data_IF_183960784249
#
_entry.id   IF_183960784249
#
_cell.length_a   1.000
_cell.length_b   1.000
_cell.length_c   1.000
_cell.angle_alpha   90.00
_cell.angle_beta   90.00
_cell.angle_gamma   90.00
#
_symmetry.space_group_name_H-M   'P 1'
#
loop_
_entity.id
_entity.type
_entity.pdbx_description
1 polymer ?
#
# COMPACT_ATOMS: atom_id res chain seq x y z
N UNK A 1 24.43 -10.95 36.04
CA UNK A 1 24.71 -10.66 34.24
C UNK A 1 23.51 -10.19 34.04
N UNK A 2 22.94 -9.56 33.62
CA UNK A 2 22.18 -8.46 33.27
C UNK A 2 21.96 -8.67 31.84
N UNK A 3 20.29 -9.46 31.30
CA UNK A 3 19.72 -9.60 30.40
C UNK A 3 19.44 -8.31 29.41
N UNK A 4 20.49 -7.71 28.76
CA UNK A 4 20.11 -6.42 27.77
C UNK A 4 18.93 -6.50 27.11
N UNK A 5 17.51 -6.37 27.44
CA UNK A 5 16.70 -6.69 26.00
C UNK A 5 16.94 -5.73 25.48
N UNK A 6 17.42 -6.05 24.13
CA UNK A 6 17.42 -5.14 23.02
C UNK A 6 15.88 -4.95 22.67
N UNK A 7 15.78 -3.59 22.47
CA UNK A 7 14.44 -2.95 22.12
C UNK A 7 14.81 -3.44 20.78
N UNK A 8 13.41 -3.63 19.66
CA UNK A 8 13.59 -4.40 19.09
C UNK A 8 14.02 -2.76 18.06
N UNK A 9 14.76 -2.95 16.37
CA UNK A 9 15.31 -1.92 15.71
C UNK A 9 13.99 -1.16 15.68
N UNK A 10 13.53 0.39 15.26
CA UNK A 10 12.04 0.65 14.93
C UNK A 10 11.66 0.42 13.32
N UNK A 11 10.77 -0.12 13.52
CA UNK A 11 10.11 -0.42 11.88
C UNK A 11 10.37 0.66 10.82
N UNK A 12 10.92 1.56 10.33
CA UNK A 12 10.97 2.31 9.53
C UNK A 12 9.94 1.94 8.11
N UNK A 13 9.61 1.13 8.06
CA UNK A 13 8.89 1.03 6.65
C UNK A 13 7.32 1.39 7.28
N UNK A 14 7.19 0.89 8.26
CA UNK A 14 5.94 1.28 9.09
C UNK A 14 5.60 2.54 9.58
N UNK A 15 7.04 3.03 10.02
CA UNK A 15 6.82 4.76 10.35
C UNK A 15 6.53 4.77 8.96
N UNK A 16 7.05 5.14 8.01
CA UNK A 16 6.99 5.53 6.33
C UNK A 16 5.54 5.77 6.00
N UNK A 17 4.90 4.52 6.65
CA UNK A 17 3.46 4.19 5.77
C UNK A 17 2.74 5.20 7.11
N UNK A 18 2.70 5.09 8.03
CA UNK A 18 1.79 5.70 9.31
C UNK A 18 1.91 7.25 8.64
N UNK A 19 3.31 8.07 8.25
CA UNK A 19 3.22 9.24 8.05
C UNK A 19 2.75 9.26 6.65
N UNK A 20 3.01 9.08 5.91
CA UNK A 20 1.95 8.80 4.55
C UNK A 20 0.16 8.97 4.41
N UNK A 21 -0.29 8.02 5.64
CA UNK A 21 -1.31 7.98 5.64
C UNK A 21 -1.82 9.33 6.37
N UNK A 22 -1.13 9.65 7.73
CA UNK A 22 -1.07 11.26 8.31
C UNK A 22 -1.85 11.89 7.57
N UNK A 23 -0.46 12.39 6.13
CA UNK A 23 -0.42 13.29 4.75
C UNK A 23 -1.78 13.11 4.49
N UNK A 24 -2.33 11.76 3.79
CA UNK A 24 -2.90 11.85 3.33
C UNK A 24 -4.64 12.47 4.17
N UNK A 25 -4.48 11.68 5.24
CA UNK A 25 -5.54 12.63 6.33
C UNK A 25 -5.50 14.68 6.12
N UNK A 26 -4.39 14.81 6.34
CA UNK A 26 -4.05 16.34 6.22
C UNK A 26 -4.75 17.33 5.28
N UNK A 27 -4.68 16.07 3.89
CA UNK A 27 -5.17 16.52 2.64
C UNK A 27 -6.40 16.88 2.40
N UNK A 28 -7.30 15.81 3.11
CA UNK A 28 -8.72 15.54 3.64
C UNK A 28 -9.34 16.27 4.49
N UNK A 29 -8.47 17.10 5.48
CA UNK A 29 -8.74 18.07 6.64
C UNK A 29 -8.99 19.41 5.91
N UNK A 30 -7.88 19.54 4.97
CA UNK A 30 -7.94 20.97 3.94
C UNK A 30 -8.67 20.87 3.27
N UNK A 31 -9.21 19.83 2.13
CA UNK A 31 -10.41 19.80 1.54
C UNK A 31 -11.25 20.66 2.33
N UNK A 32 -11.92 19.51 3.11
CA UNK A 32 -13.12 19.90 4.09
C UNK A 32 -12.95 21.78 4.52
N UNK A 33 -11.96 22.22 4.87
CA UNK A 33 -11.70 23.25 5.57
C UNK A 33 -11.85 24.41 4.48
N UNK A 34 -11.91 23.93 3.15
CA UNK A 34 -11.95 25.04 1.64
C UNK A 34 -13.07 24.98 1.32
N UNK A 35 -13.92 23.67 1.33
CA UNK A 35 -15.22 23.25 1.14
C UNK A 35 -16.11 24.26 2.25
N UNK A 36 -16.02 24.08 3.40
CA UNK A 36 -16.44 25.40 4.58
C UNK A 36 -16.56 26.41 3.94
N UNK A 37 -15.23 27.45 3.90
CA UNK A 37 -14.52 28.33 3.58
C UNK A 37 -15.62 29.39 2.09
N UNK A 38 -15.41 27.81 1.61
CA UNK A 38 -16.23 28.72 -0.09
C UNK A 38 -17.70 28.53 0.71
N UNK A 39 -18.15 27.64 1.21
CA UNK A 39 -19.83 28.24 1.58
C UNK A 39 -19.84 28.84 2.24
N UNK A 40 -18.92 29.72 2.89
CA UNK A 40 -19.32 31.50 3.67
C UNK A 40 -18.74 32.03 2.79
N UNK A 41 -19.64 33.47 2.47
CA UNK A 41 -19.30 34.32 2.34
C UNK A 41 -17.99 35.70 2.42
N UNK A 42 -16.80 34.48 2.69
CA UNK A 42 -15.69 35.19 2.84
C UNK A 42 -15.12 35.51 1.27
N UNK A 43 -14.05 36.76 1.15
CA UNK A 43 -13.23 37.05 -0.13
C UNK A 43 -12.09 36.07 -0.17
N UNK A 44 -12.51 35.14 -0.87
CA UNK A 44 -10.53 33.70 -0.78
C UNK A 44 -10.10 33.97 -1.89
N UNK A 45 -10.09 35.61 -2.25
CA UNK A 45 -9.00 35.84 -3.49
C UNK A 45 -8.98 34.51 -4.49
N UNK A 46 -7.65 34.46 -5.08
CA UNK A 46 -7.46 33.39 -5.76
C UNK A 46 -7.21 31.75 -5.57
N UNK A 47 -7.94 31.48 -3.92
CA UNK A 47 -8.26 30.41 -3.16
C UNK A 47 -9.54 29.79 -3.70
N UNK A 48 -10.57 31.02 -4.36
CA UNK A 48 -11.72 30.32 -4.88
C UNK A 48 -11.39 29.49 -5.95
N UNK A 49 -10.37 29.72 -6.76
CA UNK A 49 -10.20 28.58 -7.86
C UNK A 49 -9.65 27.24 -7.59
N UNK A 50 -9.67 27.05 -6.37
CA UNK A 50 -8.87 26.10 -5.79
C UNK A 50 -10.27 24.75 -5.83
N UNK A 51 -9.99 23.62 -6.74
CA UNK A 51 -11.51 23.02 -6.37
C UNK A 51 -11.27 22.08 -5.14
N UNK A 52 -11.91 22.26 -3.92
CA UNK A 52 -11.88 21.27 -2.55
C UNK A 52 -11.59 19.99 -2.81
N UNK A 53 -12.39 19.19 -4.15
CA UNK A 53 -12.63 18.03 -4.18
C UNK A 53 -11.26 17.17 -5.01
N UNK A 54 -10.04 18.35 -5.35
CA UNK A 54 -8.95 17.69 -5.60
C UNK A 54 -7.57 17.46 -4.63
N UNK A 55 -7.79 17.81 -3.50
CA UNK A 55 -7.28 17.52 -2.43
C UNK A 55 -8.17 16.10 -1.90
N UNK A 56 -9.24 15.92 -2.29
CA UNK A 56 -10.03 14.18 -1.81
C UNK A 56 -9.22 13.33 -2.89
N UNK A 57 -9.07 13.56 -4.18
CA UNK A 57 -8.47 13.30 -5.01
C UNK A 57 -7.21 12.31 -4.98
N UNK A 58 -6.52 13.43 -4.43
CA UNK A 58 -4.91 13.91 -4.44
C UNK A 58 -5.18 13.07 -3.17
N UNK A 59 -5.64 12.63 -2.11
CA UNK A 59 -5.33 12.12 -0.95
C UNK A 59 -6.00 10.53 -0.84
N UNK A 60 -6.93 10.34 -2.12
CA UNK A 60 -7.12 8.85 -2.47
C UNK A 60 -6.33 8.32 -2.79
N UNK A 61 -5.44 8.46 -4.10
CA UNK A 61 -3.84 8.22 -4.77
C UNK A 61 -3.26 8.40 -3.67
N UNK A 62 -3.07 8.78 -3.10
CA UNK A 62 -1.77 8.54 -1.92
C UNK A 62 -1.86 7.89 -1.24
N UNK A 63 -3.08 7.74 -0.45
CA UNK A 63 -3.26 6.80 0.06
C UNK A 63 -2.78 5.37 -0.31
N UNK A 64 -3.40 4.86 -1.68
CA UNK A 64 -3.22 3.51 -1.94
C UNK A 64 -1.70 3.73 -2.60
N UNK A 65 -0.87 4.82 -3.18
CA UNK A 65 0.76 5.05 -3.15
C UNK A 65 1.08 4.56 -2.35
N UNK A 66 0.75 4.95 -0.52
CA UNK A 66 1.27 4.47 0.62
C UNK A 66 1.56 3.01 0.84
N UNK A 67 0.15 2.16 0.81
CA UNK A 67 0.40 0.97 0.29
C UNK A 67 1.60 -0.15 -0.22
N UNK A 68 0.93 0.55 -1.34
CA UNK A 68 2.18 0.09 -2.30
C UNK A 68 2.99 0.21 -2.22
N UNK A 69 4.02 1.34 -1.41
CA UNK A 69 5.22 1.60 -1.61
C UNK A 69 5.46 0.86 -0.31
N UNK A 70 4.76 0.50 0.75
CA UNK A 70 4.91 0.14 2.38
C UNK A 70 4.95 -1.65 1.68
N UNK A 71 4.16 -2.27 1.02
CA UNK A 71 4.21 -3.56 0.55
C UNK A 71 5.73 -3.92 -0.64
N UNK A 72 5.73 -2.89 -1.17
CA UNK A 72 7.47 -3.33 -2.04
C UNK A 72 8.49 -3.30 -1.06
N UNK A 73 8.61 -2.47 -0.16
CA UNK A 73 9.75 -2.88 0.96
C UNK A 73 9.56 -3.84 2.12
N UNK A 74 7.86 -3.86 2.68
CA UNK A 74 8.00 -5.43 3.75
C UNK A 74 8.49 -6.47 2.88
N UNK A 75 7.94 -6.74 1.43
CA UNK A 75 8.17 -7.50 0.70
C UNK A 75 9.95 -7.97 0.74
N UNK A 76 9.98 -7.21 -0.01
CA UNK A 76 11.98 -7.34 -0.61
C UNK A 76 12.56 -7.46 1.06
N UNK A 77 12.54 -6.48 1.62
CA UNK A 77 13.07 -6.64 3.28
C UNK A 77 12.91 -8.21 3.71
N UNK A 78 11.67 -8.77 4.11
CA UNK A 78 11.22 -10.28 4.68
C UNK A 78 12.23 -11.14 3.93
N UNK A 79 11.96 -10.70 2.49
CA UNK A 79 12.67 -12.09 1.28
C UNK A 79 14.04 -11.90 1.62
N UNK A 80 15.12 -10.82 1.67
CA UNK A 80 16.00 -11.06 2.22
C UNK A 80 16.34 -11.74 3.25
N UNK A 81 15.70 -11.54 4.37
CA UNK A 81 15.98 -11.99 5.65
C UNK A 81 15.57 -13.26 5.85
N UNK A 82 14.62 -14.11 4.77
CA UNK A 82 14.27 -15.67 4.66
C UNK A 82 15.23 -15.98 3.70
N UNK A 83 15.77 -15.57 2.52
CA UNK A 83 17.45 -15.62 1.96
C UNK A 83 17.94 -16.20 2.98
N UNK A 84 18.29 -15.05 4.06
CA UNK A 84 19.41 -15.07 4.50
C UNK A 84 19.80 -16.20 5.96
N UNK A 85 18.16 -16.30 6.46
CA UNK A 85 17.76 -17.09 7.65
C UNK A 85 17.60 -19.13 7.02
N UNK A 86 18.84 -19.45 7.05
CA UNK A 86 18.95 -21.05 6.76
C UNK A 86 18.04 -22.07 6.96
N UNK A 87 17.47 -22.09 8.20
CA UNK A 87 16.56 -22.74 8.82
C UNK A 87 14.96 -22.45 8.16
N UNK A 88 14.75 -21.32 8.07
CA UNK A 88 13.72 -21.25 7.25
C UNK A 88 13.27 -21.95 6.26
N UNK A 89 12.05 -22.75 6.06
CA UNK A 89 11.68 -23.06 4.54
C UNK A 89 11.60 -22.01 4.18
N UNK A 90 11.56 -21.72 2.52
CA UNK A 90 11.64 -20.25 1.53
C UNK A 90 10.07 -20.97 0.91
N UNK A 91 9.52 -19.29 1.17
CA UNK A 91 8.01 -19.63 1.02
C UNK A 91 7.77 -20.40 -1.08
N UNK A 92 7.22 -21.03 -1.36
CA UNK A 92 7.04 -21.80 -2.57
C UNK A 92 7.18 -20.42 -3.89
N UNK A 93 6.68 -19.53 -3.87
CA UNK A 93 7.48 -18.61 -5.05
C UNK A 93 8.70 -17.69 -4.97
N UNK A 94 9.58 -18.12 -3.64
CA UNK A 94 10.47 -17.50 -3.33
C UNK A 94 11.57 -18.45 -4.07
N UNK A 95 11.51 -19.53 -3.51
CA UNK A 95 12.00 -20.45 -3.96
C UNK A 95 12.39 -20.78 -5.83
N UNK A 96 10.92 -20.50 -6.26
CA UNK A 96 11.00 -20.60 -8.02
C UNK A 96 11.74 -19.17 -8.48
N UNK A 97 11.77 -18.21 -7.57
CA UNK A 97 12.28 -16.50 -8.09
C UNK A 97 13.92 -16.94 -8.75
N UNK A 98 13.49 -16.26 -10.12
CA UNK A 98 14.44 -16.22 -11.19
C UNK A 98 15.64 -15.46 -11.27
N UNK A 99 17.02 -15.64 -11.28
CA UNK A 99 18.14 -14.75 -11.11
C UNK A 99 17.86 -14.45 -12.54
N UNK A 100 19.18 -13.64 -12.67
CA UNK A 100 19.76 -13.39 -14.15
C UNK A 100 20.85 -13.94 -14.10
N UNK A 101 21.65 -14.14 -14.87
CA UNK A 101 23.06 -14.59 -14.50
C UNK A 101 24.23 -13.54 -14.20
N UNK A 102 23.59 -12.16 -15.07
CA UNK A 102 24.56 -11.05 -14.64
C UNK A 102 24.42 -10.54 -12.98
N UNK A 103 23.08 -10.81 -12.62
CA UNK A 103 22.99 -10.76 -10.88
C UNK A 103 23.81 -11.70 -10.20
N UNK A 104 24.10 -13.06 -10.66
CA UNK A 104 25.06 -13.95 -10.06
C UNK A 104 26.32 -13.94 -9.83
N UNK A 105 27.24 -13.50 -11.18
CA UNK A 105 27.90 -13.02 -11.29
C UNK A 105 28.47 -11.44 -10.61
N UNK A 106 27.84 -10.61 -10.41
CA UNK A 106 27.88 -9.65 -9.66
C UNK A 106 27.85 -9.89 -7.79
N UNK A 107 27.40 -10.84 -7.59
CA UNK A 107 27.04 -11.48 -6.40
C UNK A 107 28.10 -12.51 -5.87
N UNK A 108 29.45 -12.30 -7.08
CA UNK A 108 30.29 -13.06 -6.58
C UNK A 108 31.75 -12.15 -6.17
N UNK A 109 31.39 -10.61 -6.68
CA UNK A 109 32.08 -9.17 -6.04
C UNK A 109 31.73 -8.70 -4.72
N UNK A 110 30.04 -8.81 -4.73
CA UNK A 110 28.93 -7.76 -3.71
C UNK A 110 28.24 -8.92 -2.45
N UNK A 111 28.10 -8.11 -1.70
CA UNK A 111 27.63 -8.80 -0.34
C UNK A 111 25.74 -9.25 -1.00
N UNK A 112 25.76 -10.70 -1.16
CA UNK A 112 24.21 -11.20 -1.59
C UNK A 112 23.67 -10.34 -1.46
N UNK A 113 22.95 -9.92 -0.01
CA UNK A 113 22.18 -8.85 0.68
C UNK A 113 21.41 -8.06 -0.25
N UNK A 114 23.09 -7.41 -0.52
CA UNK A 114 22.37 -5.98 -1.33
C UNK A 114 21.84 -6.47 -3.05
N UNK A 115 23.07 -7.15 -2.92
CA UNK A 115 22.51 -7.50 -4.79
C UNK A 115 20.87 -8.23 -5.09
N UNK A 116 21.01 -8.66 -4.09
CA UNK A 116 19.39 -9.56 -4.40
C UNK A 116 18.30 -8.20 -4.05
N UNK A 117 18.52 -7.25 -2.71
CA UNK A 117 18.14 -6.22 -2.68
C UNK A 117 17.48 -5.76 -3.63
N UNK A 118 18.83 -4.79 -4.50
CA UNK A 118 18.66 -4.05 -5.33
C UNK A 118 17.79 -4.99 -6.41
N UNK A 119 18.51 -6.05 -7.07
CA UNK A 119 17.59 -6.77 -7.92
C UNK A 119 16.45 -6.72 -7.67
N UNK A 120 15.85 -7.28 -6.66
CA UNK A 120 14.12 -7.39 -6.34
C UNK A 120 13.23 -6.36 -6.25
N UNK A 121 13.91 -5.41 -5.95
CA UNK A 121 13.67 -3.91 -5.70
C UNK A 121 13.33 -3.88 -7.21
N UNK A 122 14.22 -3.72 -7.84
CA UNK A 122 13.87 -3.31 -9.51
C UNK A 122 12.81 -4.38 -10.24
N UNK A 123 13.08 -5.37 -10.09
CA UNK A 123 12.25 -6.82 -10.77
C UNK A 123 10.37 -6.67 -9.96
N UNK A 124 10.51 -6.64 -8.59
CA UNK A 124 9.35 -6.06 -8.17
C UNK A 124 8.67 -4.62 -8.29
N UNK A 125 9.76 -3.83 -8.22
CA UNK A 125 8.47 -2.22 -8.17
C UNK A 125 8.26 -2.32 -9.83
N UNK A 126 8.28 -3.32 -11.02
CA UNK A 126 7.52 -2.98 -11.95
C UNK A 126 6.43 -3.46 -11.67
N UNK A 127 5.88 -3.84 -10.97
CA UNK A 127 4.47 -4.35 -10.35
C UNK A 127 4.22 -3.60 -9.46
N UNK A 128 2.62 -3.66 -9.19
CA UNK A 128 1.46 -2.58 -8.22
C UNK A 128 0.90 -3.55 -7.63
N UNK A 129 1.33 -3.36 -6.28
CA UNK A 129 0.70 -4.25 -4.71
C UNK A 129 -0.80 -3.57 -4.74
N UNK A 130 -1.86 -3.45 -5.36
CA UNK A 130 -3.25 -2.47 -5.27
C UNK A 130 -4.33 -2.97 -5.44
N UNK A 131 -4.73 -4.23 -6.76
CA UNK A 131 -5.65 -5.21 -6.27
C UNK A 131 -5.15 -6.15 -5.52
N UNK A 132 -6.11 -7.08 -5.12
CA UNK A 132 -6.11 -7.71 -3.92
C UNK A 132 -4.91 -9.47 -4.50
N UNK A 133 -5.34 -9.75 -5.80
CA UNK A 133 -4.44 -11.19 -6.28
C UNK A 133 -2.71 -10.51 -6.60
N UNK A 134 -2.75 -9.09 -6.84
CA UNK A 134 -1.52 -8.93 -6.81
C UNK A 134 -1.16 -8.48 -5.59
N UNK A 135 -1.48 -8.21 -4.39
CA UNK A 135 -1.08 -7.79 -2.71
C UNK A 135 -1.21 -9.62 -2.60
N UNK A 136 -1.72 -10.52 -3.01
CA UNK A 136 -1.48 -11.66 -2.19
C UNK A 136 0.16 -11.91 -3.39
N UNK A 137 0.18 -12.23 -4.43
CA UNK A 137 1.00 -12.58 -4.96
C UNK A 137 1.99 -12.37 -4.66
N UNK A 138 2.30 -10.70 -4.23
CA UNK A 138 3.58 -9.77 -3.45
C UNK A 138 4.10 -11.00 -2.55
N UNK A 139 2.83 -11.17 -1.73
CA UNK A 139 3.01 -11.65 0.06
C UNK A 139 3.57 -13.12 -0.48
N UNK A 140 3.11 -13.84 -1.13
CA UNK A 140 4.13 -15.08 -1.19
C UNK A 140 4.73 -15.30 -1.53
N UNK A 141 5.69 -13.94 -1.80
CA UNK A 141 7.45 -14.47 -2.03
C UNK A 141 7.81 -14.60 -0.22
N UNK A 142 6.82 -14.28 0.92
CA UNK A 142 7.39 -13.88 2.08
C UNK A 142 6.27 -14.55 3.05
N UNK A 143 5.59 -15.57 2.56
CA UNK A 143 4.63 -16.72 3.32
C UNK A 143 4.22 -18.17 2.84
N UNK A 144 4.25 -18.92 2.95
CA UNK A 144 3.70 -20.36 2.72
C UNK A 144 1.91 -20.30 2.54
N UNK A 145 1.31 -19.22 2.94
CA UNK A 145 0.25 -19.45 2.64
C UNK A 145 -0.09 -19.16 1.58
N UNK A 146 -1.41 -20.28 0.69
CA UNK A 146 -1.61 -20.16 -0.35
C UNK A 146 -2.55 -18.22 -0.28
N UNK A 147 -2.95 -17.91 -1.72
CA UNK A 147 -3.96 -16.73 -1.71
C UNK A 147 -5.40 -17.03 -0.74
N UNK A 148 -5.87 -17.70 -1.07
CA UNK A 148 -7.37 -18.14 0.07
C UNK A 148 -6.93 -18.22 1.60
N UNK A 149 -6.10 -18.57 1.94
CA UNK A 149 -5.51 -18.61 3.30
C UNK A 149 -5.53 -16.47 4.17
N UNK A 150 -4.52 -16.41 2.68
CA UNK A 150 -3.88 -14.66 3.37
C UNK A 150 -5.18 -14.06 3.53
N UNK A 151 -6.21 -14.04 2.35
CA UNK A 151 -7.23 -13.24 2.40
C UNK A 151 -8.23 -13.71 3.34
N UNK A 152 -8.82 -14.99 3.58
CA UNK A 152 -8.86 -15.21 4.59
C UNK A 152 -9.15 -14.58 6.23
N UNK A 153 -7.62 -15.04 6.44
CA UNK A 153 -7.23 -14.72 7.73
C UNK A 153 -6.72 -12.92 7.81
N UNK A 154 -6.66 -12.16 7.09
CA UNK A 154 -7.04 -10.65 6.35
C UNK A 154 -7.96 -10.52 6.94
N UNK A 155 -9.54 -11.03 6.16
CA UNK A 155 -10.77 -11.05 6.47
C UNK A 155 -11.23 -10.94 8.03
N UNK A 156 -10.45 -12.04 8.55
CA UNK A 156 -11.26 -12.09 10.19
C UNK A 156 -10.73 -11.02 10.89
N UNK A 157 -8.91 -10.86 10.44
CA UNK A 157 -9.04 -9.71 11.21
C UNK A 157 -9.37 -8.18 10.90
N UNK A 158 -10.06 -7.89 9.82
CA UNK A 158 -10.93 -6.88 9.43
C UNK A 158 -12.37 -6.60 10.38
N UNK A 159 -12.71 -7.41 10.86
CA UNK A 159 -13.74 -7.82 12.13
C UNK A 159 -15.03 -9.19 11.13
N UNK A 160 -15.94 -9.72 11.93
CA UNK A 160 -16.35 -10.99 12.04
C UNK A 160 -17.42 -10.72 10.73
N UNK A 161 -18.01 -9.17 10.90
CA UNK A 161 -18.88 -9.12 9.33
C UNK A 161 -18.89 -8.51 8.25
N UNK A 162 -17.43 -9.27 7.84
CA UNK A 162 -16.43 -9.21 6.59
C UNK A 162 -16.49 -10.62 5.73
N UNK A 163 -16.63 -10.55 4.77
CA UNK A 163 -16.68 -11.57 3.72
C UNK A 163 -15.44 -11.30 2.78
N UNK A 164 -14.59 -12.31 2.47
CA UNK A 164 -13.45 -12.47 1.34
C UNK A 164 -14.02 -11.82 0.42
N UNK A 165 -15.08 -12.12 -0.05
CA UNK A 165 -15.47 -11.59 -1.54
C UNK A 165 -15.67 -9.46 -1.14
N UNK A 166 -16.36 -9.48 0.03
CA UNK A 166 -16.54 -8.34 -0.05
C UNK A 166 -14.97 -7.59 0.64
N UNK A 167 -14.49 -7.95 1.12
CA UNK A 167 -13.17 -7.10 1.38
C UNK A 167 -11.96 -6.82 0.06
N UNK A 168 -12.22 -8.39 -0.88
CA UNK A 168 -11.74 -8.58 -1.98
C UNK A 168 -12.48 -7.12 -3.21
N UNK A 169 -13.34 -7.18 -3.29
CA UNK A 169 -14.30 -6.42 -4.41
C UNK A 169 -14.38 -4.70 -3.47
N UNK A 170 -14.08 -4.39 -2.32
CA UNK A 170 -13.97 -3.26 -1.61
C UNK A 170 -12.67 -2.88 -2.47
N UNK A 171 -11.60 -3.52 -1.98
CA UNK A 171 -10.30 -3.09 -2.41
C UNK A 171 -10.14 -3.03 -3.90
N UNK A 172 -10.65 -3.58 -4.44
CA UNK A 172 -10.58 -3.57 -6.43
C UNK A 172 -11.53 -2.11 -6.34
N UNK A 173 -12.61 -1.81 -6.07
CA UNK A 173 -13.35 -0.61 -6.48
C UNK A 173 -12.37 0.35 -5.78
N UNK A 174 -11.35 0.40 -4.76
CA UNK A 174 -10.79 1.59 -4.53
C UNK A 174 -9.51 1.63 -5.51
N UNK A 175 -8.87 0.94 -6.15
CA UNK A 175 -8.02 0.51 -6.49
C UNK A 175 -8.62 1.37 -8.25
N UNK A 176 -9.71 0.60 -8.99
CA UNK A 176 -10.14 1.22 -10.14
C UNK A 176 -10.69 2.59 -9.77
N UNK A 177 -11.27 3.12 -8.91
CA UNK A 177 -11.46 4.25 -8.72
C UNK A 177 -10.06 5.34 -8.59
N UNK A 178 -8.80 5.10 -8.03
CA UNK A 178 -7.32 5.24 -8.22
C UNK A 178 -6.63 5.49 -9.41
N UNK A 179 -7.35 4.12 -10.58
CA UNK A 179 -7.02 4.57 -11.40
C UNK A 179 -7.77 5.33 -13.16
N UNK A 180 -9.21 5.42 -12.35
CA UNK A 180 -9.52 7.16 -12.78
C UNK A 180 -9.11 7.69 -12.86
N UNK A 181 -8.76 8.46 -11.82
CA UNK A 181 -7.98 9.54 -10.95
C UNK A 181 -6.78 9.91 -11.70
N UNK A 182 -5.82 8.87 -11.41
CA UNK A 182 -4.63 9.12 -11.80
C UNK A 182 -4.10 8.20 -13.47
N UNK A 183 -4.82 8.12 -14.66
CA UNK A 183 -4.76 8.13 -15.37
C UNK A 183 -5.88 8.09 -16.40
N UNK A 184 -7.10 8.23 -15.75
CA UNK A 184 -8.54 8.35 -17.12
C UNK A 184 -8.81 9.56 -16.85
N UNK A 185 -8.19 10.93 -16.42
CA UNK A 185 -8.66 12.17 -16.33
C UNK A 185 -9.81 12.34 -15.18
N UNK A 186 -10.33 11.44 -14.48
CA UNK A 186 -11.51 11.03 -13.70
C UNK A 186 -12.81 11.61 -14.63
N UNK A 187 -13.07 11.69 -15.65
CA UNK A 187 -14.02 12.17 -16.38
C UNK A 187 -15.26 10.41 -16.24
N UNK A 188 -16.46 11.46 -16.32
CA UNK A 188 -17.67 10.46 -16.84
C UNK A 188 -17.62 10.78 -17.90
N UNK A 189 -17.89 9.34 -18.73
CA UNK A 189 -17.87 10.20 -20.44
C UNK A 189 -19.53 10.04 -20.51
N UNK A 190 -20.37 9.51 -19.79
CA UNK A 190 -21.71 9.98 -20.04
C UNK A 190 -22.04 11.32 -20.18
N UNK A 191 -21.58 12.28 -19.04
CA UNK A 191 -21.92 13.14 -18.52
C UNK A 191 -20.43 14.25 -18.79
N UNK A 192 -19.48 13.76 -19.29
CA UNK A 192 -18.38 14.87 -19.77
C UNK A 192 -18.20 15.80 -18.27
N UNK A 193 -18.23 15.34 -16.92
CA UNK A 193 -17.83 15.88 -15.68
C UNK A 193 -16.93 14.81 -14.94
N UNK A 194 -16.43 15.46 -14.27
CA UNK A 194 -15.52 14.72 -13.00
C UNK A 194 -16.52 13.50 -12.37
N UNK A 195 -16.03 12.19 -12.10
CA UNK A 195 -16.67 11.56 -11.03
C UNK A 195 -16.93 12.12 -10.08
N UNK A 196 -17.96 12.31 -9.04
CA UNK A 196 -17.88 13.18 -7.99
C UNK A 196 -17.00 12.40 -6.64
N UNK A 197 -16.66 13.39 -6.08
CA UNK A 197 -16.34 12.47 -4.31
C UNK A 197 -16.15 13.55 -3.37
N UNK A 198 -16.47 12.72 -2.13
CA UNK A 198 -16.41 13.72 -0.94
C UNK A 198 -15.58 13.39 0.26
N UNK A 199 -15.62 14.51 1.12
CA UNK A 199 -14.63 14.38 2.31
C UNK A 199 -14.74 12.69 2.59
N UNK A 200 -15.70 12.60 3.55
CA UNK A 200 -16.08 11.45 4.05
C UNK A 200 -15.86 9.89 3.08
N UNK A 201 -16.36 9.55 1.78
CA UNK A 201 -15.68 8.42 1.34
C UNK A 201 -14.20 8.14 1.04
N UNK A 202 -13.78 9.73 0.99
CA UNK A 202 -12.26 9.68 1.10
C UNK A 202 -11.40 9.00 2.20
N UNK A 203 -11.78 9.85 3.42
CA UNK A 203 -11.70 9.76 4.76
C UNK A 203 -11.91 8.11 5.18
N UNK A 204 -13.11 7.54 4.59
CA UNK A 204 -13.66 5.81 4.74
C UNK A 204 -12.43 4.84 4.15
N UNK A 205 -12.11 5.47 2.71
CA UNK A 205 -10.84 5.15 2.14
C UNK A 205 -9.58 5.05 2.89
N UNK A 206 -9.28 6.21 3.25
CA UNK A 206 -7.98 6.31 4.14
C UNK A 206 -7.67 5.01 5.16
N UNK A 207 -8.98 5.13 5.72
CA UNK A 207 -8.84 4.70 7.09
C UNK A 207 -8.89 3.15 6.52
N UNK A 208 -9.54 2.22 5.61
CA UNK A 208 -9.95 1.24 4.98
C UNK A 208 -8.28 0.64 4.28
N UNK A 209 -7.56 1.53 4.47
CA UNK A 209 -6.24 1.19 3.45
C UNK A 209 -5.50 0.83 4.60
N UNK A 210 -5.75 2.14 5.94
CA UNK A 210 -4.81 1.96 6.70
C UNK A 210 -5.15 0.56 7.60
N UNK A 211 -6.31 -0.10 7.90
CA UNK A 211 -6.89 -1.21 8.63
C UNK A 211 -6.03 -2.59 7.46
N UNK A 212 -6.46 -2.64 5.71
CA UNK A 212 -6.18 -3.71 5.41
C UNK A 212 -4.32 -3.86 5.87
N UNK A 213 -3.31 -2.29 6.02
CA UNK A 213 -2.31 -2.72 5.78
C UNK A 213 -2.23 -3.24 7.85
N UNK A 214 -2.53 -2.89 8.20
CA UNK A 214 -2.61 -3.15 10.17
C UNK A 214 -2.68 -5.46 9.67
N UNK A 215 -3.81 -5.05 8.74
CA UNK A 215 -4.40 -6.44 8.86
C UNK A 215 -3.32 -7.44 8.05
N UNK A 216 -2.95 -7.24 7.23
CA UNK A 216 -2.10 -7.57 6.40
C UNK A 216 -0.39 -7.83 7.02
N UNK A 217 -0.16 -6.46 7.71
CA UNK A 217 1.00 -7.00 8.65
C UNK A 217 0.75 -8.08 9.82
N UNK A 218 -0.27 -8.27 10.12
CA UNK A 218 -0.61 -9.03 11.01
C UNK A 218 -0.61 -10.51 10.58
N UNK A 219 -1.03 -10.73 9.51
CA UNK A 219 -0.77 -12.13 8.30
C UNK A 219 0.55 -12.55 8.84
N UNK A 220 1.53 -11.59 8.50
CA UNK A 220 3.09 -12.19 8.06
C UNK A 220 4.10 -11.87 9.30
N UNK A 221 3.11 -11.83 10.88
CA UNK A 221 3.57 -12.10 11.76
C UNK A 221 3.44 -13.24 12.21
#
# INVERSE_FOLDING_TARGET
MTSSTIQPAPDVRWDQFTKNIEFCRRMVHSGAALESAAASNLNLGDLSQVEHTDLYRAAWVQAISALDHWLHREIVSRAIEIINDRPTPRPDRLKSYAVPWETVEVMRERPIDDVMREHMTERLGRDSYQKPDRIAEGLQYVTQKKQGQIWKEVTQILGPQQTVDKVKQRQTEIADRRNKIAHEADIDHDKGTRWPITAPDTRDTINWIENLAVAIRAVLN
#
